data_IF_021086900900
#
_entry.id   IF_021086900900
#
_cell.length_a   1.000
_cell.length_b   1.000
_cell.length_c   1.000
_cell.angle_alpha   90.00
_cell.angle_beta   90.00
_cell.angle_gamma   90.00
#
_symmetry.space_group_name_H-M   'P 1'
#
loop_
_entity.id
_entity.type
_entity.pdbx_description
1 polymer ?
#
# COMPACT_ATOMS: atom_id res chain seq x y z
N UNK A 1 2.57 4.75 26.94
CA UNK A 1 2.02 4.29 26.57
C UNK A 1 2.53 5.03 24.60
N UNK A 2 3.48 4.04 24.06
CA UNK A 2 3.85 4.48 22.77
C UNK A 2 2.93 4.75 21.51
N UNK A 3 3.10 6.04 21.34
CA UNK A 3 2.05 6.35 20.55
C UNK A 3 3.02 6.35 19.39
N UNK A 4 3.01 5.42 18.44
CA UNK A 4 4.01 5.42 17.28
C UNK A 4 3.41 6.34 16.08
N UNK A 5 3.73 7.57 16.49
CA UNK A 5 3.80 8.33 15.48
C UNK A 5 4.79 8.19 14.07
N UNK A 6 4.30 7.43 13.04
CA UNK A 6 5.14 7.25 12.26
C UNK A 6 4.76 8.16 11.88
N UNK A 7 6.06 9.34 11.54
CA UNK A 7 5.99 10.69 11.01
C UNK A 7 6.86 10.35 10.10
N UNK A 8 6.17 10.04 8.80
CA UNK A 8 6.89 10.53 6.90
C UNK A 8 6.72 11.74 7.12
N UNK A 9 7.61 12.17 7.02
CA UNK A 9 8.30 13.32 6.63
C UNK A 9 8.37 13.89 5.76
N UNK A 10 7.50 14.21 4.61
CA UNK A 10 7.35 15.00 3.50
C UNK A 10 7.98 16.38 3.84
N UNK A 11 9.25 16.38 3.41
CA UNK A 11 10.10 17.98 3.61
C UNK A 11 9.06 19.60 2.88
N UNK A 12 7.68 19.49 3.66
CA UNK A 12 7.42 20.73 3.12
C UNK A 12 7.80 21.65 3.58
N UNK A 13 8.16 22.78 2.38
CA UNK A 13 8.65 24.11 2.97
C UNK A 13 7.55 24.97 3.55
N UNK A 14 6.75 25.08 4.60
CA UNK A 14 5.95 26.06 4.97
C UNK A 14 6.65 27.88 5.43
N UNK A 15 6.15 28.43 4.69
CA UNK A 15 6.74 29.89 5.24
C UNK A 15 8.47 30.03 5.75
N UNK A 16 9.47 29.50 5.27
CA UNK A 16 11.20 28.84 5.59
C UNK A 16 10.74 27.67 6.67
N UNK A 17 10.14 27.64 7.69
CA UNK A 17 10.44 26.36 8.69
C UNK A 17 10.29 25.01 8.16
N UNK A 18 10.86 24.24 8.71
CA UNK A 18 10.77 22.20 8.30
C UNK A 18 9.04 21.87 9.02
N UNK A 19 8.50 21.64 8.01
CA UNK A 19 6.94 21.43 8.50
C UNK A 19 6.53 19.86 8.34
N UNK A 20 6.48 18.69 8.94
CA UNK A 20 5.86 17.43 9.12
C UNK A 20 4.59 17.27 9.20
N UNK A 21 4.24 16.10 8.08
CA UNK A 21 2.57 15.65 8.20
C UNK A 21 3.11 14.29 9.27
N UNK A 22 2.19 14.30 10.35
CA UNK A 22 2.10 12.80 11.03
C UNK A 22 1.20 12.15 10.86
N UNK A 23 1.47 11.06 11.13
CA UNK A 23 0.08 10.34 11.01
C UNK A 23 -0.04 9.67 12.40
N UNK A 24 -1.25 9.86 12.94
CA UNK A 24 -1.88 8.92 14.03
C UNK A 24 -2.70 7.78 14.27
N UNK A 25 -2.35 6.36 14.33
CA UNK A 25 -3.42 5.27 14.01
C UNK A 25 -4.03 5.75 12.74
N UNK A 26 -5.39 6.37 13.15
CA UNK A 26 -6.33 6.48 11.80
C UNK A 26 -6.53 7.68 11.20
N UNK A 27 -5.97 8.78 11.90
CA UNK A 27 -5.74 10.42 11.54
C UNK A 27 -4.61 10.86 10.40
N UNK A 28 -4.64 11.85 10.10
CA UNK A 28 -3.56 12.31 9.47
C UNK A 28 -3.66 13.82 9.50
N UNK A 29 -2.39 14.38 10.26
CA UNK A 29 -2.46 15.85 11.07
C UNK A 29 -1.41 17.02 9.96
N UNK A 30 -1.45 18.01 9.75
CA UNK A 30 0.08 18.43 9.77
C UNK A 30 0.31 19.14 11.04
N UNK A 31 1.34 18.81 11.42
CA UNK A 31 2.22 19.34 13.18
C UNK A 31 3.00 20.27 12.81
N UNK A 32 3.33 21.51 13.32
CA UNK A 32 4.78 22.15 12.97
C UNK A 32 5.82 21.94 14.52
N UNK A 33 6.63 21.83 13.77
CA UNK A 33 7.39 21.04 15.57
C UNK A 33 8.64 22.22 15.28
N UNK A 34 8.10 23.55 16.32
CA UNK A 34 8.82 24.18 16.98
C UNK A 34 10.04 23.76 18.09
N UNK A 35 11.42 23.45 17.88
CA UNK A 35 12.34 22.15 18.56
C UNK A 35 12.41 23.42 19.54
N UNK A 36 12.26 24.52 19.80
CA UNK A 36 12.29 26.10 20.81
C UNK A 36 11.25 26.07 21.97
N UNK A 37 10.08 25.42 22.19
CA UNK A 37 8.70 25.32 22.64
C UNK A 37 8.69 23.68 22.68
N UNK A 38 8.38 23.26 24.19
CA UNK A 38 7.25 22.15 24.48
C UNK A 38 5.98 21.41 24.03
N UNK A 39 5.45 22.38 23.26
CA UNK A 39 3.68 22.37 23.18
C UNK A 39 3.94 22.01 21.76
N UNK A 40 3.57 20.72 21.11
CA UNK A 40 3.07 20.82 19.83
C UNK A 40 2.23 21.08 19.70
N UNK A 41 1.46 21.89 18.34
CA UNK A 41 0.53 22.07 17.94
C UNK A 41 0.41 21.40 16.18
N UNK A 42 -1.25 21.08 16.84
CA UNK A 42 -1.67 20.40 15.27
C UNK A 42 -1.93 21.87 14.86
N UNK A 43 -1.65 22.01 13.45
CA UNK A 43 -2.42 22.83 12.62
C UNK A 43 -3.48 22.93 11.69
N UNK A 44 -3.72 21.83 11.05
CA UNK A 44 -4.86 20.78 10.96
C UNK A 44 -4.75 19.53 11.33
N UNK A 45 -6.15 18.87 10.56
CA UNK A 45 -6.43 17.62 10.87
C UNK A 45 -7.11 16.82 9.42
N UNK A 46 -7.08 16.09 8.99
CA UNK A 46 -8.18 15.75 8.26
C UNK A 46 -9.60 15.35 8.68
N UNK A 47 -10.51 15.65 8.04
CA UNK A 47 -11.72 15.18 8.72
C UNK A 47 -11.89 13.72 8.58
N UNK A 48 -12.81 13.26 9.60
CA UNK A 48 -13.44 12.04 9.95
C UNK A 48 -13.94 11.40 8.73
N UNK A 49 -14.25 11.13 7.57
CA UNK A 49 -14.95 11.12 6.39
C UNK A 49 -16.06 9.28 6.48
N UNK A 50 -15.51 8.90 8.10
CA UNK A 50 -16.27 7.72 8.25
C UNK A 50 -15.14 6.74 8.17
N UNK A 51 -14.04 6.61 7.87
CA UNK A 51 -13.10 6.18 7.22
C UNK A 51 -12.23 5.44 8.80
N UNK A 52 -12.77 3.93 9.18
CA UNK A 52 -12.26 3.30 10.22
C UNK A 52 -10.52 2.60 10.32
N UNK A 53 -10.63 3.11 9.11
CA UNK A 53 -8.97 2.19 9.14
C UNK A 53 -7.53 2.71 9.06
N UNK A 54 -6.90 2.27 10.28
CA UNK A 54 -5.46 2.71 10.21
C UNK A 54 -5.08 2.93 8.87
N UNK A 55 -4.11 4.55 9.00
CA UNK A 55 -3.09 4.79 7.66
C UNK A 55 -1.55 3.48 7.60
N UNK A 56 -1.54 2.81 6.65
CA UNK A 56 -0.10 2.45 6.91
C UNK A 56 0.64 3.10 5.84
N UNK A 57 0.70 3.84 4.81
CA UNK A 57 1.50 4.22 4.24
C UNK A 57 0.76 5.75 3.74
N UNK A 58 1.93 6.99 3.59
CA UNK A 58 1.74 7.96 2.59
C UNK A 58 2.52 8.78 1.83
N UNK A 59 2.09 9.11 0.78
CA UNK A 59 3.56 10.20 -0.01
C UNK A 59 2.90 11.40 -0.54
N UNK A 60 3.73 12.12 -0.88
CA UNK A 60 3.94 13.70 -1.41
C UNK A 60 4.14 13.99 -2.61
N UNK A 61 3.57 14.72 -3.61
CA UNK A 61 4.17 15.52 -4.41
C UNK A 61 3.84 16.38 -4.57
N UNK A 62 5.47 16.74 -4.29
CA UNK A 62 5.07 18.59 -4.40
C UNK A 62 4.90 19.26 -5.23
N UNK A 63 5.21 18.52 -6.93
CA UNK A 63 4.82 19.79 -7.55
C UNK A 63 3.64 19.67 -8.17
N UNK A 64 2.61 18.92 -7.95
CA UNK A 64 1.15 18.91 -7.67
C UNK A 64 0.51 19.13 -6.76
N UNK A 65 0.94 19.10 -5.83
CA UNK A 65 0.34 19.55 -3.95
C UNK A 65 -0.58 18.36 -3.73
N UNK A 66 -0.52 17.35 -4.58
CA UNK A 66 -1.30 16.05 -4.58
C UNK A 66 -0.60 15.15 -3.08
N UNK A 67 -1.68 14.64 -2.18
CA UNK A 67 -1.10 13.68 -0.39
C UNK A 67 -2.30 12.60 -0.97
N UNK A 68 -1.23 11.64 -0.94
CA UNK A 68 -1.79 9.91 -1.15
C UNK A 68 -1.34 9.38 -0.08
N UNK A 69 -2.81 8.69 0.63
CA UNK A 69 -3.25 7.88 1.74
C UNK A 69 -3.30 6.68 1.50
N UNK A 70 -2.82 5.29 1.86
CA UNK A 70 -2.46 4.29 1.33
C UNK A 70 -2.95 3.85 3.24
N UNK A 71 -4.55 2.97 3.44
CA UNK A 71 -4.88 2.42 4.43
C UNK A 71 -4.82 0.55 4.66
N UNK A 72 -5.32 0.55 5.87
CA UNK A 72 -4.95 -1.08 6.13
C UNK A 72 -6.04 -2.24 6.04
N UNK A 73 -7.46 -1.67 5.42
CA UNK A 73 -8.22 -1.82 4.62
C UNK A 73 -8.53 -1.73 3.28
N UNK A 74 -7.57 -1.32 2.39
CA UNK A 74 -7.25 -1.17 1.11
C UNK A 74 -7.31 0.25 0.76
N UNK A 75 -7.99 1.04 1.22
CA UNK A 75 -8.70 2.26 0.67
C UNK A 75 -7.02 3.44 0.47
N UNK A 76 -6.99 3.90 -0.79
CA UNK A 76 -6.69 4.73 -1.68
C UNK A 76 -6.94 5.88 -0.91
N UNK A 77 -6.75 7.37 -0.63
CA UNK A 77 -7.40 8.50 -0.71
C UNK A 77 -6.33 9.34 -1.33
N UNK A 78 -6.67 10.42 -2.33
CA UNK A 78 -6.18 11.22 -2.92
C UNK A 78 -6.69 12.23 -2.57
N UNK A 79 -5.83 13.46 -1.80
CA UNK A 79 -5.93 14.52 -1.31
C UNK A 79 -5.35 15.75 -1.63
N UNK A 80 -5.72 16.80 -2.18
CA UNK A 80 -5.08 18.07 -2.66
C UNK A 80 -4.97 19.32 -1.99
N UNK A 81 -3.83 19.81 -2.23
CA UNK A 81 -3.83 21.11 -1.90
C UNK A 81 -3.76 22.57 -2.00
N UNK A 82 -4.31 23.55 -1.46
CA UNK A 82 -5.18 24.79 -2.31
C UNK A 82 -3.30 25.15 -3.04
N UNK A 83 -3.59 26.23 -4.24
CA UNK A 83 -2.44 26.09 -4.63
C UNK A 83 -2.87 27.56 -4.83
N UNK A 84 -1.13 28.61 -4.68
CA UNK A 84 -1.36 29.99 -4.36
C UNK A 84 -0.37 30.55 -5.53
N UNK A 85 -0.98 31.70 -6.35
CA UNK A 85 -0.03 31.92 -7.36
C UNK A 85 0.61 33.35 -6.47
N UNK A 86 1.84 33.87 -6.47
CA UNK A 86 2.70 34.35 -6.30
C UNK A 86 2.80 35.28 -7.45
N UNK A 87 3.11 37.10 -6.74
CA UNK A 87 3.15 38.01 -7.54
C UNK A 87 4.35 37.75 -8.56
N UNK A 88 5.34 36.76 -8.37
CA UNK A 88 6.41 36.60 -8.73
C UNK A 88 5.70 35.55 -10.20
N UNK A 89 4.74 34.66 -10.25
CA UNK A 89 4.79 33.81 -11.11
C UNK A 89 4.92 32.18 -10.65
N UNK A 90 5.05 32.51 -9.70
CA UNK A 90 5.64 31.10 -9.00
C UNK A 90 4.19 30.45 -8.28
N UNK A 91 4.44 29.31 -8.29
CA UNK A 91 3.23 28.37 -7.76
C UNK A 91 3.55 27.62 -6.44
N UNK A 92 2.94 28.03 -5.20
CA UNK A 92 3.20 27.72 -4.06
C UNK A 92 1.96 26.85 -3.78
N UNK A 93 2.40 25.34 -2.88
CA UNK A 93 1.21 24.89 -2.16
C UNK A 93 1.22 25.41 -1.17
N UNK A 94 -0.21 26.09 -0.28
CA UNK A 94 -0.56 26.41 0.83
C UNK A 94 -0.57 24.63 1.46
N UNK A 95 0.50 24.59 2.15
CA UNK A 95 -0.06 23.07 3.09
C UNK A 95 -0.34 23.65 4.58
N UNK A 96 -0.10 25.00 4.92
CA UNK A 96 -1.33 25.38 6.10
C UNK A 96 -2.43 25.16 6.32
N UNK A 97 -2.97 24.88 5.22
CA UNK A 97 -4.69 25.12 4.66
C UNK A 97 -5.31 23.12 4.69
N UNK A 98 -5.94 22.61 5.72
CA UNK A 98 -6.25 21.31 5.23
C UNK A 98 -7.11 20.88 3.70
N UNK A 99 -6.25 19.78 3.27
CA UNK A 99 -6.34 19.42 1.66
C UNK A 99 -7.83 18.83 1.68
N UNK A 100 -7.97 19.07 0.57
CA UNK A 100 -9.72 18.34 0.00
C UNK A 100 -9.66 16.68 -0.86
N UNK A 101 -10.32 15.86 -0.48
CA UNK A 101 -10.42 14.77 -1.00
C UNK A 101 -10.40 14.59 -2.35
N UNK A 102 -9.87 14.55 -3.13
CA UNK A 102 -9.93 14.07 -5.12
C UNK A 102 -10.62 13.41 -5.35
N UNK A 103 -10.22 12.02 -4.85
CA UNK A 103 -10.77 11.16 -4.85
C UNK A 103 -10.29 9.91 -4.23
N UNK A 104 -10.95 8.81 -4.66
CA UNK A 104 -10.29 7.33 -3.29
C UNK A 104 -10.58 6.08 -4.62
N UNK A 105 -9.87 4.78 -3.96
CA UNK A 105 -9.92 3.69 -4.53
C UNK A 105 -9.87 2.51 -3.80
N UNK A 106 -10.60 1.42 -3.53
CA UNK A 106 -10.65 0.10 -2.76
C UNK A 106 -9.77 -0.98 -3.74
N UNK A 107 -8.50 -1.17 -3.33
CA UNK A 107 -8.37 -2.42 -3.71
C UNK A 107 -8.27 -3.99 -2.99
N UNK A 108 -9.20 -3.78 -2.22
CA UNK A 108 -9.67 -4.66 -1.52
C UNK A 108 -8.32 -5.37 -0.73
N UNK A 109 -7.28 -4.94 0.17
CA UNK A 109 -6.37 -5.50 0.49
C UNK A 109 -5.12 -4.41 1.28
N UNK A 110 -4.69 -4.68 2.18
CA UNK A 110 -4.13 -3.72 3.37
C UNK A 110 -3.18 -3.30 2.38
N UNK A 111 -2.86 -1.79 2.07
CA UNK A 111 -1.68 -1.53 1.61
C UNK A 111 -0.45 -1.28 2.44
N UNK A 112 0.63 -1.54 1.93
CA UNK A 112 2.01 -1.56 2.68
C UNK A 112 2.73 -0.38 2.50
N UNK A 113 3.01 -0.05 0.74
CA UNK A 113 3.78 1.47 0.28
C UNK A 113 2.75 1.97 -1.04
N UNK A 114 2.77 3.27 -1.27
CA UNK A 114 2.80 4.16 -2.33
C UNK A 114 3.92 4.78 -3.25
N UNK A 115 3.59 4.49 -4.05
CA UNK A 115 4.72 5.49 -4.69
C UNK A 115 4.57 5.98 -5.89
N UNK A 116 4.92 7.24 -6.13
CA UNK A 116 4.72 8.03 -7.47
C UNK A 116 5.47 7.76 -7.80
N UNK A 117 5.30 7.59 -9.62
CA UNK A 117 6.41 7.44 -10.33
C UNK A 117 5.70 8.47 -11.57
N UNK A 118 6.69 8.34 -12.76
CA UNK A 118 6.69 9.34 -13.91
C UNK A 118 5.89 10.65 -13.34
N UNK A 119 6.58 11.01 -12.69
CA UNK A 119 5.85 12.94 -12.76
C UNK A 119 4.07 12.89 -12.10
N UNK A 120 3.88 11.81 -11.48
CA UNK A 120 2.62 12.22 -10.84
C UNK A 120 1.47 11.43 -11.94
N UNK A 121 1.83 10.79 -12.91
CA UNK A 121 0.76 10.22 -13.88
C UNK A 121 0.50 8.53 -13.03
N UNK A 122 1.30 7.98 -12.70
CA UNK A 122 1.43 6.63 -12.24
C UNK A 122 1.00 6.65 -10.95
N UNK A 123 0.85 5.84 -9.91
CA UNK A 123 0.83 5.76 -9.33
C UNK A 123 1.12 4.10 -8.69
N UNK A 124 2.15 3.65 -7.76
CA UNK A 124 2.61 1.95 -7.91
C UNK A 124 2.57 1.93 -6.23
N UNK A 125 1.24 0.76 -6.20
CA UNK A 125 1.00 0.24 -4.75
C UNK A 125 1.10 -1.51 -4.87
N UNK A 126 1.98 -0.99 -3.57
CA UNK A 126 2.64 -2.64 -2.89
C UNK A 126 1.14 -2.98 -1.58
N UNK A 127 0.54 -4.07 -2.03
CA UNK A 127 -0.14 -4.70 -0.71
C UNK A 127 0.31 -5.65 0.24
N UNK A 128 0.00 -5.84 1.02
CA UNK A 128 0.33 -6.97 2.25
C UNK A 128 0.41 -8.20 1.71
N UNK A 129 -0.44 -8.79 0.56
CA UNK A 129 0.15 -10.50 0.42
C UNK A 129 1.44 -10.05 -0.89
N UNK A 130 2.10 -8.70 -1.01
CA UNK A 130 3.12 -8.26 -2.21
C UNK A 130 2.52 -8.53 -3.38
N UNK A 131 1.19 -7.77 -3.60
CA UNK A 131 0.71 -7.92 -4.95
C UNK A 131 1.10 -6.17 -5.28
N UNK A 132 1.83 -5.97 -6.86
CA UNK A 132 2.25 -4.58 -6.74
C UNK A 132 1.38 -3.76 -8.23
N UNK A 133 0.51 -3.39 -8.01
CA UNK A 133 -0.06 -2.30 -9.30
C UNK A 133 0.11 -0.98 -9.21
N UNK A 134 -0.33 -0.81 -10.81
CA UNK A 134 -0.29 0.90 -11.08
C UNK A 134 -1.58 1.28 -11.06
N UNK A 135 -1.86 2.56 -10.93
CA UNK A 135 -3.29 3.07 -11.12
C UNK A 135 -2.55 4.32 -11.85
N UNK A 136 -3.29 4.53 -13.17
CA UNK A 136 -3.51 6.06 -13.85
C UNK A 136 -4.07 6.74 -13.17
N UNK A 137 -4.08 7.76 -13.24
CA UNK A 137 -4.79 9.15 -12.74
C UNK A 137 -5.90 9.14 -13.37
N UNK A 138 -6.24 8.80 -14.82
CA UNK A 138 -7.45 8.66 -15.26
C UNK A 138 -8.08 6.96 -15.01
N UNK A 139 -7.58 6.64 -14.51
CA UNK A 139 -8.13 4.90 -13.87
C UNK A 139 -8.75 5.34 -12.62
N UNK A 140 -8.13 6.39 -12.12
CA UNK A 140 -8.60 6.35 -10.56
C UNK A 140 -9.78 7.29 -10.49
N UNK A 141 -10.04 8.38 -11.41
CA UNK A 141 -11.09 9.34 -11.24
C UNK A 141 -12.30 8.41 -11.94
N UNK A 142 -12.11 7.30 -12.25
CA UNK A 142 -13.21 6.67 -13.51
C UNK A 142 -13.93 5.29 -12.58
N UNK A 143 -13.73 5.29 -11.53
CA UNK A 143 -14.60 4.87 -10.40
C UNK A 143 -15.63 4.24 -10.18
N UNK A 144 -16.65 5.49 -10.93
CA UNK A 144 -18.13 5.65 -11.26
C UNK A 144 -18.63 4.67 -12.43
N UNK A 145 -17.53 4.34 -13.00
CA UNK A 145 -18.56 3.32 -14.76
C UNK A 145 -17.33 2.67 -14.42
N UNK A 146 -18.26 1.41 -15.03
CA UNK A 146 -17.78 0.12 -15.33
C UNK A 146 -17.39 0.07 -16.85
N UNK A 147 -16.12 0.67 -17.23
CA UNK A 147 -15.47 0.88 -18.18
C UNK A 147 -15.00 -0.28 -18.44
N UNK A 148 -15.28 -1.46 -19.29
CA UNK A 148 -14.24 -2.57 -19.43
C UNK A 148 -12.88 -1.99 -20.06
N UNK A 149 -11.90 -2.39 -19.58
CA UNK A 149 -10.45 -2.11 -19.92
C UNK A 149 -10.87 -2.72 -21.28
N UNK A 150 -10.72 -2.57 -22.53
CA UNK A 150 -10.43 -2.80 -23.81
C UNK A 150 -9.22 -3.80 -23.83
N UNK A 151 -8.46 -4.55 -22.70
CA UNK A 151 -7.17 -5.29 -22.74
C UNK A 151 -7.83 -5.95 -23.94
N UNK A 152 -6.83 -5.94 -25.04
CA UNK A 152 -7.16 -7.31 -26.42
C UNK A 152 -7.53 -8.13 -26.07
N UNK A 153 -8.79 -8.96 -25.79
CA UNK A 153 -9.04 -10.38 -25.92
C UNK A 153 -7.88 -11.03 -26.16
N UNK A 154 -7.66 -11.27 -26.90
CA UNK A 154 -5.91 -12.01 -27.50
C UNK A 154 -5.10 -12.26 -26.18
N UNK A 155 -4.65 -10.75 -25.80
CA UNK A 155 -3.73 -10.92 -24.46
C UNK A 155 -4.39 -11.27 -23.34
N UNK A 156 -5.43 -11.13 -22.42
CA UNK A 156 -6.36 -12.23 -21.71
C UNK A 156 -6.62 -13.01 -21.61
N UNK A 157 -6.64 -13.93 -23.52
CA UNK A 157 -7.06 -15.41 -23.19
C UNK A 157 -5.52 -15.81 -23.69
N UNK A 158 -4.28 -15.18 -23.96
CA UNK A 158 -3.10 -15.56 -24.15
C UNK A 158 -2.20 -16.22 -22.38
N UNK A 159 -2.73 -15.10 -21.19
CA UNK A 159 -2.75 -14.81 -20.10
C UNK A 159 -2.81 -16.13 -19.57
N UNK A 160 -4.82 -15.91 -19.84
CA UNK A 160 -5.21 -17.46 -19.18
C UNK A 160 -4.90 -18.93 -19.50
N UNK A 161 -4.48 -18.76 -20.63
CA UNK A 161 -4.16 -20.27 -21.27
C UNK A 161 -2.36 -20.55 -20.83
N UNK A 162 -1.52 -19.58 -20.54
CA UNK A 162 0.05 -18.99 -19.92
C UNK A 162 -0.48 -19.95 -18.06
N UNK A 163 -1.15 -19.36 -17.47
CA UNK A 163 -1.27 -19.68 -16.45
C UNK A 163 -2.15 -21.18 -15.91
N UNK A 164 -2.80 -21.56 -16.90
CA UNK A 164 -3.57 -23.51 -17.00
C UNK A 164 -2.23 -24.14 -17.19
N UNK A 165 -1.18 -23.69 -18.03
CA UNK A 165 0.18 -24.54 -18.29
C UNK A 165 1.00 -24.59 -16.93
N UNK A 166 0.74 -23.17 -16.31
CA UNK A 166 1.58 -23.14 -14.77
C UNK A 166 0.72 -24.11 -13.95
N UNK A 167 -0.61 -23.96 -13.84
CA UNK A 167 -0.74 -25.22 -12.67
C UNK A 167 -0.95 -26.29 -13.07
N UNK A 168 -1.22 -26.23 -14.21
CA UNK A 168 -0.54 -27.91 -14.27
C UNK A 168 0.80 -28.53 -14.22
N UNK A 169 1.81 -27.53 -14.17
CA UNK A 169 3.28 -27.88 -14.14
C UNK A 169 3.34 -27.94 -12.15
N UNK A 170 2.36 -26.93 -11.85
CA UNK A 170 2.80 -26.85 -10.41
C UNK A 170 2.08 -28.33 -9.84
N UNK A 171 0.75 -28.22 -10.23
CA UNK A 171 0.01 -29.55 -9.36
C UNK A 171 0.81 -30.29 -9.57
N UNK A 172 1.81 -31.26 -11.09
CA UNK A 172 2.67 -32.47 -10.94
C UNK A 172 3.73 -32.37 -10.00
N UNK A 173 4.79 -31.39 -9.61
CA UNK A 173 5.44 -30.51 -9.14
C UNK A 173 5.06 -31.17 -7.79
N UNK A 174 4.20 -30.83 -7.51
CA UNK A 174 3.17 -31.09 -5.74
C UNK A 174 2.98 -31.98 -5.67
N UNK A 175 2.26 -33.05 -6.61
CA UNK A 175 1.83 -34.33 -6.24
C UNK A 175 2.99 -35.36 -5.97
N UNK A 176 4.21 -35.17 -7.46
CA UNK A 176 5.38 -36.09 -6.61
C UNK A 176 6.36 -35.42 -5.58
N UNK A 177 6.36 -34.08 -5.14
CA UNK A 177 6.91 -33.90 -3.33
C UNK A 177 5.91 -34.77 -2.75
N UNK A 178 4.63 -34.55 -2.81
CA UNK A 178 3.73 -34.96 -1.81
C UNK A 178 3.86 -36.69 -1.43
N UNK A 179 4.11 -37.27 -2.45
CA UNK A 179 4.49 -38.88 -2.53
C UNK A 179 5.65 -39.17 -2.29
N UNK A 180 6.73 -37.95 -2.98
CA UNK A 180 8.15 -38.51 -2.28
C UNK A 180 8.14 -38.14 -0.31
N UNK A 181 7.29 -36.94 0.17
CA UNK A 181 7.29 -36.82 1.62
C UNK A 181 6.62 -38.04 2.02
N UNK A 182 5.46 -38.15 1.88
CA UNK A 182 4.49 -39.39 2.25
C UNK A 182 5.44 -41.30 2.10
N UNK A 183 6.36 -41.32 1.10
CA UNK A 183 7.05 -42.46 1.17
C UNK A 183 8.47 -42.51 2.26
N UNK A 184 8.61 -41.34 2.65
CA UNK A 184 9.82 -41.22 3.51
C UNK A 184 9.48 -41.00 4.77
N UNK A 185 8.33 -40.28 5.14
CA UNK A 185 7.57 -40.70 6.47
C UNK A 185 7.27 -42.43 6.59
N UNK A 186 6.58 -43.00 6.00
CA UNK A 186 6.34 -44.47 5.95
C UNK A 186 7.22 -45.45 6.21
N UNK A 187 8.19 -44.61 5.17
CA UNK A 187 9.60 -45.33 5.66
C UNK A 187 10.51 -45.62 6.74
N UNK A 188 10.41 -43.85 7.00
CA UNK A 188 10.81 -44.05 8.88
C UNK A 188 10.04 -44.82 9.64
N UNK A 189 8.67 -45.01 9.73
CA UNK A 189 7.87 -45.46 10.54
C UNK A 189 8.15 -46.90 10.55
N UNK A 190 8.43 -47.43 9.40
CA UNK A 190 8.99 -48.93 9.36
C UNK A 190 10.17 -49.01 10.20
N UNK A 191 11.23 -48.43 9.86
CA UNK A 191 12.47 -48.19 10.42
C UNK A 191 12.49 -48.76 12.11
N UNK A 192 11.32 -47.18 12.29
CA UNK A 192 11.33 -47.58 13.57
C UNK A 192 10.81 -48.44 14.37
N UNK A 193 9.85 -49.05 13.72
CA UNK A 193 8.96 -50.36 14.05
C UNK A 193 10.10 -51.52 14.09
N UNK A 194 10.90 -52.06 12.97
CA UNK A 194 12.05 -52.83 13.14
C UNK A 194 13.00 -52.36 14.68
N UNK A 195 13.39 -51.55 14.61
CA UNK A 195 14.16 -51.20 15.78
C UNK A 195 14.15 -51.59 16.78
N UNK A 196 12.72 -51.24 17.30
CA UNK A 196 11.72 -51.25 18.56
C UNK A 196 11.52 -52.84 18.67
N UNK A 197 11.44 -54.01 17.54
CA UNK A 197 10.76 -54.94 17.60
C UNK A 197 12.32 -55.49 18.08
N UNK A 198 13.95 -55.26 17.57
CA UNK A 198 14.90 -55.94 17.84
C UNK A 198 15.09 -55.55 19.09
N UNK A 199 14.80 -54.21 19.72
CA UNK A 199 15.25 -53.96 21.42
C UNK A 199 13.87 -54.97 22.10
N UNK A 200 12.80 -55.79 21.32
CA UNK A 200 12.42 -56.84 22.81
C UNK A 200 12.48 -57.87 22.62
N UNK A 201 13.30 -58.16 21.95
CA UNK A 201 13.68 -59.90 21.76
C UNK A 201 15.30 -59.62 22.61
N UNK A 202 16.53 -58.63 23.07
CA UNK A 202 17.12 -58.84 23.37
C UNK A 202 17.10 -58.39 24.92
#
# INVERSE_FOLDING_TARGET
MYFCITCIAAPVKAAGLPVRICTTLRKVALISLDFGFNEVNAEWQIPDKGYRSQVNCITMMESTGELYIGRSDGLIEVWVFVETLESNGSLLINVDQSPTLLTDYNCGESLTSICICREGTLILCCTFTGLIFGLNRDQMNSSNYEQPQIVSNRDMEHKINSLKTEIDQLEKKLNRKREFYQNLTSGLILNKKQKNSISMIL
#
